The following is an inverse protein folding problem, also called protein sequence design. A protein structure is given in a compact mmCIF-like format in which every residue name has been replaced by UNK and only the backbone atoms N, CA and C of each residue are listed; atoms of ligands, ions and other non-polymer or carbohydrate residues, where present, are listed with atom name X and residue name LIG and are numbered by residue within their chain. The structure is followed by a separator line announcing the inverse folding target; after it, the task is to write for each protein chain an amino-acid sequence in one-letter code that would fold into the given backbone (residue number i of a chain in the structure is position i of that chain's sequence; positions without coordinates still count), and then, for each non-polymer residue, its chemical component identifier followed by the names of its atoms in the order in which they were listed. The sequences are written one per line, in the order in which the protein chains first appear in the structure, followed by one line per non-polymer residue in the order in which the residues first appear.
data_IF_274270779942
#
_entry.id   IF_274270779942
#
_cell.length_a   1.000
_cell.length_b   1.000
_cell.length_c   1.000
_cell.angle_alpha   90.00
_cell.angle_beta   90.00
_cell.angle_gamma   90.00
#
_symmetry.space_group_name_H-M   'P 1'
#
loop_
_entity.id
_entity.type
_entity.pdbx_description
1 polymer ?
#
# COMPACT_ATOMS: atom_id res chain seq x y z
N UNK A 1 -4.59 -22.64 -14.31
CA UNK A 1 -3.79 -23.29 -13.09
C UNK A 1 -3.48 -22.05 -12.07
N UNK A 2 -3.16 -22.69 -10.99
CA UNK A 2 -3.41 -21.55 -9.48
C UNK A 2 -1.81 -21.59 -9.14
N UNK A 3 -1.21 -20.97 -9.02
CA UNK A 3 0.06 -20.27 -8.59
C UNK A 3 1.23 -21.50 -9.41
N UNK A 4 1.11 -21.71 -10.32
CA UNK A 4 1.86 -22.85 -10.90
C UNK A 4 3.53 -22.12 -10.62
N UNK A 5 3.58 -21.52 -10.47
CA UNK A 5 5.43 -21.49 -10.36
C UNK A 5 5.68 -21.59 -8.42
N UNK A 6 4.84 -22.16 -7.70
CA UNK A 6 5.45 -22.47 -6.41
C UNK A 6 5.88 -23.56 -6.21
N UNK A 7 6.99 -23.62 -5.65
CA UNK A 7 7.59 -24.76 -5.90
C UNK A 7 8.39 -25.16 -6.87
N UNK A 8 8.16 -24.58 -7.80
CA UNK A 8 9.32 -24.84 -9.09
C UNK A 8 10.63 -24.06 -8.86
N UNK A 9 11.86 -24.55 -9.39
CA UNK A 9 13.36 -24.00 -9.38
C UNK A 9 13.11 -23.12 -10.80
N UNK A 10 14.43 -22.48 -10.98
CA UNK A 10 14.95 -22.19 -12.19
C UNK A 10 14.45 -23.01 -13.40
N UNK A 11 14.68 -23.85 -13.31
CA UNK A 11 14.42 -24.84 -14.40
C UNK A 11 12.85 -24.81 -14.59
N UNK A 12 12.51 -25.54 -13.79
CA UNK A 12 11.11 -25.84 -13.71
C UNK A 12 10.05 -24.73 -14.30
N UNK A 13 10.53 -23.35 -13.72
CA UNK A 13 9.57 -22.01 -14.45
C UNK A 13 10.47 -21.88 -15.49
N UNK A 14 11.60 -22.00 -16.21
CA UNK A 14 11.56 -21.78 -17.81
C UNK A 14 10.43 -23.34 -18.46
N UNK A 15 10.80 -24.15 -17.95
CA UNK A 15 10.30 -25.42 -18.92
C UNK A 15 8.30 -24.77 -18.99
N UNK A 16 7.82 -24.16 -17.51
CA UNK A 16 6.65 -23.76 -17.56
C UNK A 16 6.61 -22.69 -18.10
N UNK A 17 7.35 -21.65 -18.42
CA UNK A 17 6.94 -20.36 -19.17
C UNK A 17 7.03 -20.87 -20.81
N UNK A 18 7.85 -21.87 -20.81
CA UNK A 18 7.65 -22.65 -22.90
C UNK A 18 6.81 -23.79 -23.11
N UNK A 19 6.05 -24.25 -21.87
CA UNK A 19 4.90 -24.66 -22.13
C UNK A 19 3.68 -23.72 -22.53
N UNK A 20 3.54 -22.54 -21.59
CA UNK A 20 2.42 -21.66 -21.72
C UNK A 20 2.43 -20.99 -23.11
N UNK A 21 3.80 -20.55 -23.72
CA UNK A 21 3.75 -20.12 -25.08
C UNK A 21 3.44 -20.75 -26.52
N UNK A 22 3.83 -22.26 -25.82
CA UNK A 22 3.15 -23.43 -27.06
C UNK A 22 1.61 -23.58 -26.68
N UNK A 23 1.13 -23.22 -26.10
CA UNK A 23 -0.59 -23.63 -25.86
C UNK A 23 -0.93 -23.54 -26.38
N UNK A 24 -2.15 -24.12 -27.30
CA UNK A 24 -3.23 -23.83 -28.10
C UNK A 24 -4.49 -23.65 -27.57
N UNK A 25 -4.14 -24.30 -26.17
CA UNK A 25 -5.99 -24.37 -25.41
C UNK A 25 -5.79 -22.99 -24.90
N UNK A 26 -7.35 -22.31 -24.51
CA UNK A 26 -7.52 -21.79 -23.31
C UNK A 26 -6.78 -21.88 -22.05
N UNK A 27 -5.67 -20.92 -21.64
CA UNK A 27 -5.93 -21.04 -20.54
C UNK A 27 -6.00 -19.93 -19.54
N UNK A 28 -6.52 -20.75 -17.96
CA UNK A 28 -6.85 -19.61 -17.18
C UNK A 28 -5.63 -19.75 -15.84
N UNK A 29 -5.17 -18.72 -15.50
CA UNK A 29 -3.99 -19.01 -15.15
C UNK A 29 -3.70 -17.49 -13.38
N UNK A 30 -3.85 -17.87 -11.91
CA UNK A 30 -3.81 -17.18 -11.46
C UNK A 30 -2.07 -17.29 -10.51
N UNK A 31 -1.25 -16.40 -10.64
CA UNK A 31 -0.06 -16.01 -10.01
C UNK A 31 0.37 -14.76 -9.70
N UNK A 32 1.49 -14.70 -8.80
CA UNK A 32 1.80 -13.86 -8.38
C UNK A 32 3.55 -13.73 -9.31
N UNK A 33 3.94 -14.40 -10.24
CA UNK A 33 4.86 -14.46 -10.94
C UNK A 33 4.60 -13.36 -12.12
N UNK A 34 5.08 -12.27 -11.90
CA UNK A 34 4.92 -10.97 -12.86
C UNK A 34 5.71 -11.63 -14.39
N UNK A 35 7.04 -12.48 -14.47
CA UNK A 35 7.25 -12.94 -15.79
C UNK A 35 6.44 -13.47 -16.63
N UNK A 36 5.56 -14.61 -15.73
CA UNK A 36 4.84 -15.69 -16.27
C UNK A 36 3.41 -14.69 -16.59
N UNK A 37 2.68 -13.76 -15.89
CA UNK A 37 1.68 -12.94 -16.19
C UNK A 37 2.05 -11.98 -17.40
N UNK A 38 3.42 -11.34 -17.70
CA UNK A 38 3.93 -10.98 -19.03
C UNK A 38 3.76 -11.70 -20.39
N UNK A 39 3.52 -13.36 -20.35
CA UNK A 39 3.47 -14.39 -20.94
C UNK A 39 1.68 -14.29 -21.94
N UNK A 40 0.99 -13.66 -20.90
CA UNK A 40 -0.65 -13.43 -21.37
C UNK A 40 -1.23 -12.30 -22.03
N UNK A 41 -2.02 -12.71 -22.28
CA UNK A 41 -2.61 -11.28 -23.42
C UNK A 41 -4.00 -11.35 -23.22
N UNK A 42 -4.01 -10.90 -21.86
CA UNK A 42 -5.48 -10.77 -20.91
C UNK A 42 -5.09 -10.98 -19.28
N UNK A 43 -5.09 -9.49 -18.33
CA UNK A 43 -5.35 -9.62 -17.32
C UNK A 43 -6.74 -9.32 -16.95
N UNK A 44 -7.23 -10.18 -15.82
CA UNK A 44 -8.42 -10.07 -14.86
C UNK A 44 -7.59 -9.24 -13.29
N UNK A 45 -8.25 -8.56 -13.13
CA UNK A 45 -7.87 -8.20 -11.77
C UNK A 45 -9.67 -8.32 -10.94
N UNK A 46 -9.60 -9.41 -9.49
CA UNK A 46 -10.32 -9.36 -8.65
C UNK A 46 -10.55 -9.10 -7.94
N UNK A 47 -11.67 -7.82 -7.70
CA UNK A 47 -11.40 -6.90 -6.30
C UNK A 47 -12.74 -7.42 -5.72
N UNK A 48 -12.97 -7.55 -4.19
CA UNK A 48 -14.14 -8.32 -3.20
C UNK A 48 -15.53 -8.06 -3.97
N UNK A 49 -15.88 -6.74 -4.70
CA UNK A 49 -17.00 -6.36 -5.39
C UNK A 49 -16.78 -6.32 -6.96
N UNK A 50 -15.69 -6.88 -8.06
CA UNK A 50 -15.69 -6.62 -9.17
C UNK A 50 -14.76 -7.21 -10.17
N UNK A 51 -14.77 -7.99 -11.13
CA UNK A 51 -13.61 -8.34 -11.95
C UNK A 51 -13.40 -7.44 -13.30
N UNK A 52 -12.54 -6.81 -12.83
CA UNK A 52 -12.23 -5.82 -14.37
C UNK A 52 -11.11 -6.70 -15.05
N UNK A 53 -11.57 -6.43 -16.38
CA UNK A 53 -10.92 -7.23 -17.42
C UNK A 53 -9.38 -6.34 -18.21
N UNK A 54 -8.16 -6.35 -18.29
CA UNK A 54 -7.84 -5.61 -19.51
C UNK A 54 -7.02 -6.35 -20.10
N UNK A 55 -7.16 -6.01 -21.92
CA UNK A 55 -6.88 -6.36 -23.19
C UNK A 55 -5.08 -6.08 -22.98
N UNK A 56 -4.53 -6.83 -22.02
CA UNK A 56 -3.07 -6.94 -22.23
C UNK A 56 -2.43 -7.60 -21.24
N UNK A 57 -0.73 -8.00 -21.42
CA UNK A 57 -0.11 -8.23 -20.74
C UNK A 57 -0.28 -7.50 -18.81
N UNK A 58 0.36 -8.25 -18.26
CA UNK A 58 0.56 -7.29 -16.38
C UNK A 58 1.25 -6.14 -16.86
N UNK A 59 2.07 -5.86 -17.48
CA UNK A 59 3.02 -4.64 -17.61
C UNK A 59 1.73 -3.62 -18.01
N UNK A 60 0.98 -3.79 -19.27
CA UNK A 60 -0.23 -3.05 -19.79
C UNK A 60 -1.54 -2.79 -18.35
N UNK A 61 -1.63 -3.89 -17.70
CA UNK A 61 -2.56 -3.70 -16.54
C UNK A 61 -1.69 -2.83 -15.57
N UNK A 62 -0.58 -2.66 -15.19
CA UNK A 62 -0.03 -1.96 -14.42
C UNK A 62 -0.03 -0.34 -14.52
N UNK A 63 0.03 -0.25 -16.27
CA UNK A 63 0.25 0.77 -16.56
C UNK A 63 -0.79 1.55 -16.49
N UNK A 64 -1.97 0.83 -17.18
CA UNK A 64 -3.42 1.30 -16.89
C UNK A 64 -4.14 2.01 -15.39
N UNK A 65 -3.83 0.60 -14.41
CA UNK A 65 -3.86 1.23 -13.12
C UNK A 65 -3.43 2.17 -12.73
N UNK A 66 -2.12 2.43 -12.70
CA UNK A 66 -1.14 3.97 -12.17
C UNK A 66 -2.27 4.88 -12.77
N UNK A 67 -2.43 4.91 -14.84
CA UNK A 67 -2.91 6.19 -14.71
C UNK A 67 -4.35 6.55 -14.15
N UNK A 68 -4.92 5.60 -13.75
CA UNK A 68 -6.41 5.56 -12.47
C UNK A 68 -6.33 5.92 -11.11
N UNK A 69 -5.22 5.20 -10.95
CA UNK A 69 -4.67 5.65 -9.30
C UNK A 69 -4.11 7.53 -9.43
N UNK A 70 -3.25 7.56 -9.98
CA UNK A 70 -3.07 9.55 -10.60
C UNK A 70 -4.28 10.19 -11.07
N UNK A 71 -4.96 9.60 -11.71
CA UNK A 71 -5.86 10.16 -11.97
C UNK A 71 -6.95 10.67 -10.42
N UNK A 72 -7.12 9.57 -9.94
CA UNK A 72 -7.91 9.55 -8.53
C UNK A 72 -7.34 10.07 -7.78
N UNK A 73 -5.95 10.29 -7.55
CA UNK A 73 -5.57 11.30 -6.73
C UNK A 73 -5.55 12.73 -6.68
N UNK A 74 -5.65 13.10 -8.08
CA UNK A 74 -5.50 13.99 -8.76
C UNK A 74 -6.77 15.05 -8.41
N UNK A 75 -8.19 13.83 -8.72
CA UNK A 75 -9.56 14.22 -8.37
C UNK A 75 -9.65 14.58 -7.09
N UNK A 76 -9.10 13.88 -5.62
CA UNK A 76 -8.57 13.86 -3.86
C UNK A 76 -8.10 15.48 -4.10
N UNK A 77 -6.87 15.64 -4.56
CA UNK A 77 -6.35 17.12 -4.36
C UNK A 77 -7.24 18.25 -4.64
N UNK A 78 -7.82 18.12 -5.79
CA UNK A 78 -8.82 19.08 -6.14
C UNK A 78 -10.08 19.15 -5.03
N UNK A 79 -10.56 18.39 -4.93
CA UNK A 79 -12.11 18.45 -3.99
C UNK A 79 -11.29 18.77 -3.03
N UNK A 80 -10.17 18.37 -2.44
CA UNK A 80 -9.65 19.09 -1.10
C UNK A 80 -9.40 20.69 -1.15
N UNK A 81 -9.37 21.25 -2.04
CA UNK A 81 -8.71 22.59 -2.17
C UNK A 81 -10.04 23.30 -2.61
N UNK A 82 -10.99 22.92 -3.23
CA UNK A 82 -12.57 22.74 -3.64
C UNK A 82 -13.14 23.29 -2.06
N UNK A 83 -13.01 22.22 -1.03
CA UNK A 83 -13.71 22.31 0.32
C UNK A 83 -13.55 22.92 0.77
N UNK A 84 -11.94 23.22 0.95
CA UNK A 84 -10.90 24.47 1.91
C UNK A 84 -11.37 25.63 1.26
N UNK A 85 -11.55 26.22 0.03
CA UNK A 85 -11.99 27.44 -0.70
C UNK A 85 -13.41 27.45 -0.13
N UNK A 86 -14.74 26.93 -0.37
CA UNK A 86 -15.97 26.47 0.37
C UNK A 86 -16.16 26.81 1.92
N UNK A 87 -15.28 26.53 2.70
CA UNK A 87 -15.03 26.80 4.03
C UNK A 87 -14.54 28.14 4.63
N UNK A 88 -13.39 28.56 3.63
CA UNK A 88 -13.02 30.22 3.57
C UNK A 88 -14.28 31.03 3.07
N UNK A 89 -14.61 30.96 2.19
CA UNK A 89 -16.00 31.65 1.77
C UNK A 89 -17.22 31.39 2.89
N UNK A 90 -17.45 30.02 3.15
CA UNK A 90 -18.63 30.05 4.66
C UNK A 90 -18.14 31.26 5.98
N UNK A 91 -16.82 31.03 6.48
CA UNK A 91 -16.40 31.86 7.34
C UNK A 91 -16.38 33.82 7.14
N UNK A 92 -15.78 33.67 5.83
CA UNK A 92 -16.28 34.94 5.33
C UNK A 92 -17.37 36.04 5.49
N UNK A 93 -18.74 34.98 4.97
CA UNK A 93 -19.97 35.95 4.75
C UNK A 93 -20.31 35.26 6.32
N UNK A 94 -20.14 34.76 7.30
CA UNK A 94 -20.52 34.62 8.58
C UNK A 94 -20.00 36.22 9.06
N UNK A 95 -18.52 36.00 9.09
CA UNK A 95 -18.62 37.26 9.80
C UNK A 95 -18.65 38.57 9.45
N UNK A 96 -19.23 38.85 8.04
CA UNK A 96 -19.75 39.81 7.22
C UNK A 96 -21.25 39.88 7.59
N UNK A 97 -21.83 39.27 7.81
CA UNK A 97 -23.40 38.83 8.09
C UNK A 97 -23.41 39.26 9.97
N UNK A 98 -22.37 39.11 10.54
CA UNK A 98 -22.25 39.14 12.28
C UNK A 98 -21.81 40.64 12.38
N UNK A 99 -20.70 41.31 11.34
CA UNK A 99 -20.48 42.77 11.56
C UNK A 99 -21.97 43.43 10.99
N UNK A 100 -22.68 42.74 9.82
CA UNK A 100 -23.47 43.67 9.31
C UNK A 100 -25.22 43.52 10.41
N UNK A 101 -25.02 42.66 11.14
CA UNK A 101 -26.21 42.33 12.26
C UNK A 101 -25.74 43.44 13.38
N UNK A 102 -24.63 43.86 14.16
CA UNK A 102 -24.15 44.44 15.00
C UNK A 102 -23.84 45.92 14.39
N UNK A 103 -23.91 46.33 13.26
CA UNK A 103 -24.47 48.11 13.02
C UNK A 103 -26.11 48.38 12.77
N UNK A 104 -26.15 46.65 12.07
CA UNK A 104 -28.06 47.18 12.27
C UNK A 104 -28.93 46.89 13.79
N UNK A 105 -28.18 46.68 14.35
CA UNK A 105 -28.53 46.50 15.89
C UNK A 105 -28.52 48.09 16.25
N UNK A 106 -27.46 48.38 16.16
CA UNK A 106 -26.98 49.73 16.95
C UNK A 106 -27.81 51.18 15.85
N UNK A 107 -27.82 50.57 14.53
CA UNK A 107 -28.89 52.02 14.07
C UNK A 107 -30.14 51.63 14.57
N UNK A 108 -30.76 51.15 14.77
CA UNK A 108 -31.99 50.94 14.79
C UNK A 108 -32.43 51.24 16.88
N UNK A 109 -31.21 51.23 17.29
CA UNK A 109 -31.00 51.80 18.69
C UNK A 109 -31.20 53.20 18.93
N UNK A 110 -30.41 53.71 17.84
CA UNK A 110 -30.28 55.31 17.29
C UNK A 110 -31.42 55.88 17.03
N UNK A 111 -32.28 55.28 15.94
CA UNK A 111 -33.84 55.54 15.15
C UNK A 111 -34.49 55.48 16.24
N UNK A 112 -34.99 54.88 17.56
CA UNK A 112 -36.18 54.92 18.12
C UNK A 112 -36.94 53.87 17.76
N UNK A 113 -36.43 52.92 17.18
CA UNK A 113 -37.56 52.05 16.68
C UNK A 113 -38.27 51.16 17.93
N UNK A 114 -39.63 50.92 17.78
CA UNK A 114 -40.19 50.15 18.61
C UNK A 114 -39.78 48.59 19.02
N UNK A 115 -39.73 47.99 20.19
CA UNK A 115 -38.85 46.68 20.81
C UNK A 115 -39.47 45.83 19.90
N UNK A 116 -40.87 45.61 19.63
CA UNK A 116 -41.13 44.93 18.62
C UNK A 116 -40.90 44.26 16.94
N UNK A 117 -40.69 45.55 16.64
CA UNK A 117 -40.07 45.70 15.39
C UNK A 117 -39.09 45.44 15.41
N UNK A 118 -38.18 46.13 16.49
CA UNK A 118 -36.58 45.70 16.63
C UNK A 118 -36.53 43.99 16.52
N UNK A 119 -37.49 43.22 17.35
CA UNK A 119 -37.45 41.68 17.29
C UNK A 119 -37.57 40.99 15.94
N UNK A 120 -38.73 41.56 15.50
CA UNK A 120 -39.02 40.99 13.95
C UNK A 120 -37.98 40.76 12.93
N UNK A 121 -37.34 42.46 12.81
CA UNK A 121 -35.68 42.72 12.05
C UNK A 121 -34.90 41.49 12.53
N UNK A 122 -34.93 41.16 13.72
CA UNK A 122 -33.75 40.54 14.51
C UNK A 122 -33.89 38.79 13.77
N UNK A 123 -35.26 38.50 14.03
CA UNK A 123 -35.77 37.21 13.91
C UNK A 123 -35.33 37.21 12.39
N UNK A 124 -35.69 37.81 11.11
CA UNK A 124 -35.69 37.87 9.92
C UNK A 124 -33.85 37.73 9.68
N UNK A 125 -33.24 38.56 10.24
CA UNK A 125 -31.63 38.89 10.23
C UNK A 125 -30.85 36.79 10.58
N UNK A 126 -31.76 36.33 11.54
CA UNK A 126 -31.30 35.09 11.67
C UNK A 126 -31.35 34.37 11.55
N UNK A 127 -33.22 33.98 10.87
CA UNK A 127 -33.18 32.99 9.89
C UNK A 127 -32.30 33.31 8.45
N UNK A 128 -32.65 34.47 7.64
CA UNK A 128 -31.38 34.68 6.63
C UNK A 128 -29.79 34.06 6.92
N UNK A 129 -29.28 34.49 8.30
CA UNK A 129 -28.21 33.30 8.56
C UNK A 129 -28.13 32.25 8.73
N UNK A 130 -29.47 31.43 9.12
CA UNK A 130 -28.80 30.41 9.26
C UNK A 130 -29.13 29.64 8.19
N UNK A 131 -29.95 29.95 7.41
CA UNK A 131 -30.42 29.70 5.70
C UNK A 131 -29.05 29.69 4.94
N UNK A 132 -27.96 30.70 5.10
CA UNK A 132 -26.77 30.84 4.62
C UNK A 132 -25.67 29.92 5.03
N UNK A 133 -25.82 29.43 6.46
CA UNK A 133 -25.37 28.80 7.08
C UNK A 133 -25.39 26.95 6.67
N UNK A 134 -26.94 26.59 6.38
CA UNK A 134 -27.18 25.51 6.03
C UNK A 134 -26.85 24.77 4.58
N UNK A 135 -26.69 26.47 3.71
CA UNK A 135 -26.41 26.08 2.44
C UNK A 135 -24.72 25.85 2.35
N UNK A 136 -24.40 26.50 3.12
CA UNK A 136 -22.68 26.09 3.40
C UNK A 136 -22.41 24.68 3.58
N UNK A 137 -22.98 24.49 4.63
CA UNK A 137 -22.64 23.10 5.76
C UNK A 137 -23.01 22.25 4.48
N UNK A 138 -24.06 22.48 3.95
CA UNK A 138 -24.53 21.04 2.71
C UNK A 138 -23.63 20.82 1.99
N UNK A 139 -22.97 21.95 1.17
CA UNK A 139 -21.88 21.94 -0.18
C UNK A 139 -20.77 21.25 0.52
N UNK A 140 -20.55 21.37 1.88
CA UNK A 140 -19.55 21.01 2.80
C UNK A 140 -19.41 19.21 2.80
N UNK A 141 -20.85 19.27 3.03
CA UNK A 141 -20.99 17.87 3.19
C UNK A 141 -20.90 16.72 1.91
N UNK A 142 -21.38 17.53 1.10
CA UNK A 142 -21.76 16.68 -0.26
C UNK A 142 -19.89 16.79 -0.66
N UNK A 143 -19.05 17.60 -0.38
CA UNK A 143 -17.68 17.62 -0.87
C UNK A 143 -16.72 16.37 -0.05
N UNK A 144 -17.29 16.30 1.50
CA UNK A 144 -16.53 15.38 1.90
C UNK A 144 -16.89 14.02 1.68
N UNK A 145 -18.24 13.94 1.74
CA UNK A 145 -18.76 12.61 1.01
C UNK A 145 -18.39 12.08 -0.01
N UNK A 146 -18.16 12.77 -1.91
CA UNK A 146 -17.33 12.91 -2.88
C UNK A 146 -16.07 12.29 -2.14
N UNK A 147 -14.96 13.01 -1.03
CA UNK A 147 -14.00 12.68 -1.00
C UNK A 147 -13.61 11.15 -0.45
N UNK A 148 -14.84 10.72 0.55
CA UNK A 148 -14.55 9.71 0.78
C UNK A 148 -15.03 8.64 -0.17
N UNK A 149 -16.09 8.90 -1.00
CA UNK A 149 -15.98 7.60 -1.94
C UNK A 149 -14.41 7.83 -2.90
N UNK A 150 -14.18 8.84 -3.38
CA UNK A 150 -12.42 8.38 -3.78
C UNK A 150 -11.29 8.02 -3.21
N UNK A 151 -11.31 8.11 -1.88
CA UNK A 151 -10.49 7.43 -0.75
C UNK A 151 -11.04 5.78 -0.46
N UNK A 152 -12.05 5.68 -0.21
CA UNK A 152 -12.19 4.35 -0.44
C UNK A 152 -11.66 3.60 -1.73
N UNK A 153 -12.41 4.20 -2.91
CA UNK A 153 -11.10 3.43 -4.13
C UNK A 153 -9.99 3.71 -4.45
N UNK A 154 -9.46 4.33 -3.54
CA UNK A 154 -8.26 4.39 -3.37
C UNK A 154 -7.52 3.41 -2.47
N UNK A 155 -8.12 3.40 -1.65
CA UNK A 155 -7.25 2.38 -0.45
C UNK A 155 -7.72 0.41 -0.67
N UNK A 156 -8.53 0.49 -1.54
CA UNK A 156 -8.81 -0.85 -2.33
C UNK A 156 -7.22 -1.15 -3.32
N UNK A 157 -6.87 -0.21 -3.66
CA UNK A 157 -5.46 -0.42 -4.05
C UNK A 157 -4.16 -0.12 -3.37
N UNK A 158 -4.11 -0.04 -2.02
CA UNK A 158 -2.96 0.71 -0.65
C UNK A 158 -1.94 -0.50 -0.93
N UNK A 159 -0.97 0.15 -1.42
CA UNK A 159 0.45 -0.94 -0.80
C UNK A 159 1.24 -0.97 0.22
N UNK A 160 1.17 -2.30 0.98
CA UNK A 160 0.90 -2.64 2.54
C UNK A 160 2.72 -2.06 2.42
N UNK A 161 2.28 -1.01 3.74
CA UNK A 161 3.87 -0.10 3.62
C UNK A 161 4.13 -1.36 4.91
N UNK A 162 5.05 -2.29 4.77
CA UNK A 162 5.87 -2.65 6.02
C UNK A 162 7.09 -1.93 6.49
N UNK A 163 6.64 -1.25 7.45
CA UNK A 163 7.83 -0.28 8.48
C UNK A 163 8.19 -1.47 9.12
N UNK A 164 9.31 -1.59 8.46
CA UNK A 164 10.62 -2.83 9.44
C UNK A 164 10.88 -1.45 10.50
N UNK A 165 11.18 -1.99 11.83
CA UNK A 165 12.35 -1.18 12.90
C UNK A 165 13.48 -1.08 12.19
N UNK A 166 14.52 -0.30 12.59
CA UNK A 166 15.93 -0.85 12.49
C UNK A 166 16.10 -1.44 13.69
N UNK A 167 17.52 -2.42 12.99
CA UNK A 167 17.47 -3.35 14.22
C UNK A 167 18.71 -2.96 15.05
N UNK A 168 18.87 -1.90 15.71
CA UNK A 168 19.64 -1.19 16.64
C UNK A 168 21.08 -1.92 15.91
N UNK A 169 21.35 -2.38 15.48
CA UNK A 169 22.53 -3.20 14.66
C UNK A 169 23.87 -2.26 13.61
N UNK A 170 24.58 -1.97 14.44
CA UNK A 170 25.80 -1.08 13.89
C UNK A 170 26.07 -1.54 12.31
N UNK A 171 26.09 -1.27 10.97
CA UNK A 171 26.23 -1.48 9.98
C UNK A 171 27.48 -2.23 10.26
N UNK A 172 28.07 -3.36 9.17
CA UNK A 172 29.23 -3.85 8.72
C UNK A 172 29.19 -5.21 10.20
N UNK A 173 28.93 -5.04 11.38
CA UNK A 173 29.13 -6.07 12.64
C UNK A 173 28.85 -7.21 11.61
N UNK A 174 30.23 -8.14 11.86
CA UNK A 174 29.59 -9.20 11.78
C UNK A 174 28.46 -10.40 12.41
N UNK A 175 27.56 -11.35 11.84
CA UNK A 175 26.73 -11.52 12.41
C UNK A 175 26.73 -13.07 12.12
N UNK A 176 27.57 -13.76 11.09
CA UNK A 176 27.82 -14.87 11.18
C UNK A 176 28.94 -15.18 9.95
N UNK A 177 29.66 -16.38 10.85
CA UNK A 177 30.91 -16.43 9.96
C UNK A 177 30.96 -18.02 10.04
N UNK A 178 30.77 -18.81 8.74
CA UNK A 178 31.25 -20.24 8.30
C UNK A 178 32.25 -20.21 8.14
N UNK A 179 33.06 -21.41 8.54
CA UNK A 179 34.18 -21.88 7.70
C UNK A 179 33.86 -23.16 7.86
N UNK A 180 34.04 -24.04 6.47
CA UNK A 180 34.23 -25.02 6.02
C UNK A 180 32.97 -26.20 6.53
N UNK A 181 32.10 -25.55 6.15
CA UNK A 181 30.45 -26.28 6.85
C UNK A 181 29.63 -26.76 6.01
N UNK A 182 29.56 -28.13 6.35
CA UNK A 182 29.08 -29.03 6.00
C UNK A 182 27.77 -29.56 6.44
N UNK A 183 26.52 -29.84 6.02
CA UNK A 183 25.54 -30.89 6.82
C UNK A 183 25.31 -31.71 5.82
N UNK A 184 24.17 -32.71 6.40
CA UNK A 184 24.17 -34.25 5.78
C UNK A 184 22.70 -35.08 6.80
N UNK A 185 22.07 -35.50 5.81
CA UNK A 185 20.77 -36.05 6.55
C UNK A 185 21.20 -37.57 6.57
N UNK A 186 21.31 -38.29 7.43
CA UNK A 186 21.69 -39.79 7.43
C UNK A 186 23.60 -39.38 7.59
N UNK A 187 24.05 -40.61 6.48
CA UNK A 187 25.19 -40.58 6.54
C UNK A 187 25.95 -39.84 4.79
N UNK A 188 24.94 -38.93 4.12
CA UNK A 188 25.00 -38.55 3.05
C UNK A 188 25.48 -36.73 3.56
N UNK A 189 26.48 -36.25 3.04
CA UNK A 189 26.66 -35.22 3.17
C UNK A 189 26.26 -34.15 1.81
N UNK A 190 26.10 -32.70 2.03
CA UNK A 190 24.62 -32.35 1.29
C UNK A 190 25.42 -31.58 0.53
N UNK A 191 26.61 -30.72 0.58
CA UNK A 191 27.66 -30.33 -0.27
C UNK A 191 28.42 -30.73 -0.68
N UNK A 192 28.98 -30.92 -2.23
CA UNK A 192 30.31 -31.65 -2.92
C UNK A 192 31.32 -31.24 -2.07
N UNK A 193 31.48 -29.84 -1.69
CA UNK A 193 32.29 -28.71 -1.18
C UNK A 193 31.91 -27.84 0.14
N UNK A 194 32.42 -27.78 0.87
CA UNK A 194 32.27 -27.20 2.37
C UNK A 194 32.17 -25.82 1.95
N UNK A 195 30.96 -25.26 2.52
CA UNK A 195 30.49 -23.27 2.21
C UNK A 195 31.27 -23.15 3.50
N UNK A 196 32.03 -21.78 2.81
CA UNK A 196 33.18 -20.80 3.72
C UNK A 196 32.38 -19.32 3.48
N UNK A 197 31.30 -18.64 3.94
CA UNK A 197 30.87 -17.24 4.16
C UNK A 197 30.67 -16.34 5.19
N UNK A 198 30.99 -15.54 4.94
CA UNK A 198 30.77 -14.38 6.57
C UNK A 198 29.18 -13.32 5.79
N UNK A 199 28.22 -13.25 7.18
CA UNK A 199 27.29 -12.30 6.57
C UNK A 199 27.00 -10.98 7.47
N UNK A 200 27.41 -9.99 7.06
CA UNK A 200 27.08 -9.12 7.97
C UNK A 200 26.02 -7.57 8.61
N UNK A 201 25.95 -7.64 9.70
CA UNK A 201 24.32 -6.51 9.42
C UNK A 201 24.94 -5.09 8.16
N UNK A 202 23.32 -5.36 7.85
CA UNK A 202 23.29 -4.64 6.40
C UNK A 202 23.26 -5.58 5.05
N UNK A 203 23.76 -6.36 5.07
CA UNK A 203 24.01 -7.38 3.81
C UNK A 203 22.41 -8.12 3.53
N UNK A 204 22.02 -7.85 2.21
CA UNK A 204 20.99 -8.77 1.61
C UNK A 204 21.51 -9.76 0.59
N UNK A 205 21.72 -11.01 1.13
CA UNK A 205 21.96 -12.33 0.52
C UNK A 205 20.81 -12.74 -0.24
N UNK A 206 20.93 -13.36 -1.14
CA UNK A 206 19.97 -13.87 -2.52
C UNK A 206 20.89 -15.64 -2.22
N UNK A 207 20.22 -16.33 -1.97
CA UNK A 207 20.24 -18.03 -1.97
C UNK A 207 19.54 -18.31 -3.35
N UNK A 208 20.46 -18.69 -4.53
CA UNK A 208 19.88 -19.37 -5.40
C UNK A 208 20.20 -21.28 -5.88
N UNK A 209 19.44 -21.93 -6.24
CA UNK A 209 19.68 -22.86 -6.62
C UNK A 209 18.62 -24.10 -7.15
N UNK A 210 19.14 -25.25 -7.33
CA UNK A 210 18.21 -26.00 -7.73
C UNK A 210 17.20 -26.76 -6.32
N UNK A 211 15.93 -27.62 -6.71
CA UNK A 211 15.02 -27.78 -5.61
C UNK A 211 16.00 -29.00 -5.14
N UNK A 212 16.06 -29.13 -3.79
CA UNK A 212 16.67 -30.63 -2.70
C UNK A 212 18.60 -29.87 -2.88
N UNK A 213 18.89 -28.91 -3.24
CA UNK A 213 20.77 -28.68 -3.31
C UNK A 213 20.63 -27.66 -1.57
N UNK A 214 19.88 -27.65 -0.73
CA UNK A 214 20.12 -27.34 0.68
C UNK A 214 19.70 -26.21 1.16
N UNK A 215 18.76 -25.59 0.37
CA UNK A 215 18.56 -24.30 0.51
C UNK A 215 17.89 -23.96 2.16
N UNK A 216 17.10 -24.29 2.43
CA UNK A 216 16.45 -24.20 3.17
C UNK A 216 16.77 -25.06 4.82
N UNK A 217 17.91 -26.05 4.48
CA UNK A 217 19.07 -26.35 5.21
C UNK A 217 19.97 -25.56 5.75
N UNK A 218 20.49 -24.76 4.70
CA UNK A 218 21.54 -23.83 4.96
C UNK A 218 20.74 -22.79 5.74
N UNK A 219 19.46 -22.41 5.57
CA UNK A 219 18.78 -21.07 6.15
C UNK A 219 19.05 -21.85 7.70
N UNK A 220 18.36 -22.84 8.04
CA UNK A 220 18.71 -23.59 9.66
C UNK A 220 19.56 -23.25 9.98
N UNK A 221 20.96 -23.84 9.07
CA UNK A 221 22.12 -23.64 9.59
C UNK A 221 22.37 -21.95 10.37
N UNK A 222 21.86 -20.98 9.79
CA UNK A 222 22.12 -19.41 9.31
C UNK A 222 21.43 -19.08 10.94
N UNK A 223 19.99 -19.31 10.92
CA UNK A 223 18.76 -19.49 12.21
C UNK A 223 19.40 -19.78 13.39
N UNK A 224 20.61 -20.80 13.56
CA UNK A 224 20.90 -21.76 14.75
C UNK A 224 19.83 -23.15 14.94
N UNK A 225 18.27 -23.33 14.14
CA UNK A 225 17.74 -24.43 14.54
C UNK A 225 18.25 -25.96 14.40
N UNK A 226 19.63 -25.72 13.36
CA UNK A 226 20.38 -26.55 13.43
C UNK A 226 21.89 -26.61 13.31
N UNK A 227 22.34 -27.20 13.62
CA UNK A 227 24.38 -27.20 13.72
C UNK A 227 24.69 -27.98 12.67
N UNK A 228 26.27 -27.49 12.15
CA UNK A 228 26.67 -28.22 11.08
C UNK A 228 27.06 -29.76 11.75
N UNK A 229 27.24 -30.62 10.53
CA UNK A 229 28.26 -31.87 10.82
C UNK A 229 29.44 -31.54 10.98
N UNK A 230 29.83 -30.68 10.03
CA UNK A 230 31.48 -30.56 9.30
C UNK A 230 31.55 -28.84 9.56
N UNK A 231 32.40 -28.22 9.83
CA UNK A 231 33.47 -27.10 9.75
C UNK A 231 32.59 -26.40 11.56
N UNK A 232 32.99 -25.14 11.45
CA UNK A 232 32.75 -24.06 12.26
C UNK A 232 31.51 -23.12 11.68
N UNK A 233 30.31 -22.72 12.52
CA UNK A 233 29.49 -22.08 12.72
C UNK A 233 29.23 -20.95 13.40
N UNK A 234 29.78 -19.66 13.41
CA UNK A 234 30.15 -18.68 15.23
C UNK A 234 28.76 -17.90 14.15
N UNK A 235 27.69 -17.68 15.48
CA UNK A 235 26.70 -16.61 15.58
C UNK A 235 27.17 -15.46 16.00
N UNK A 236 26.77 -14.02 15.99
CA UNK A 236 26.75 -13.38 16.65
C UNK A 236 25.00 -13.64 17.81
N UNK A 237 25.07 -12.93 18.78
CA UNK A 237 23.74 -12.52 19.27
C UNK A 237 22.65 -11.53 18.74
N UNK A 238 21.91 -12.10 17.65
CA UNK A 238 20.76 -11.20 17.41
C UNK A 238 19.68 -11.65 16.90
N UNK A 239 18.62 -11.01 16.93
CA UNK A 239 17.26 -11.49 16.25
C UNK A 239 16.91 -11.47 15.52
N UNK A 240 16.22 -12.63 14.60
CA UNK A 240 15.69 -12.85 13.57
C UNK A 240 14.30 -12.88 13.38
N UNK A 241 14.07 -13.06 12.56
CA UNK A 241 12.61 -13.36 12.02
C UNK A 241 12.43 -14.39 10.33
N UNK A 242 11.95 -15.27 10.85
CA UNK A 242 11.47 -16.15 9.49
C UNK A 242 10.05 -16.17 8.70
N UNK A 243 10.42 -15.56 7.67
CA UNK A 243 8.83 -15.47 7.06
C UNK A 243 9.01 -16.79 6.15
N UNK A 244 7.98 -17.54 6.11
CA UNK A 244 7.83 -18.45 5.38
C UNK A 244 6.59 -18.42 4.12
#
# INVERSE_FOLDING_TARGET
LDEPTNHLDIQGRKRLYDFIKKAASTLIIVSHDRTLLNLLNTTCELTPNNITTYGGNYEFYKEQKGIMLNALQQQLEEKEKELRLARKIAREVTERKEKQNVRGEKASARKGIPRIMMNTLKDRAEKSTTKLNDIHAEKAEKLTGEMTQIRSSLSDAAVLKTDFDTSGLRIGKILITATDINFGYKDELLWKDPLSFQLKSGDRLCIEGSNGCGKTTLLKLITGNITPKEGTLIRADFKHVYLN
#
